data_IF_669376804539
#
_entry.id   IF_669376804539
#
_cell.length_a   1.000
_cell.length_b   1.000
_cell.length_c   1.000
_cell.angle_alpha   90.00
_cell.angle_beta   90.00
_cell.angle_gamma   90.00
#
_symmetry.space_group_name_H-M   'P 1'
#
loop_
_entity.id
_entity.type
_entity.pdbx_description
1 polymer ?
#
# COMPACT_ATOMS: atom_id res chain seq x y z
N UNK A 1 0.08 -13.54 23.64
CA UNK A 1 -0.84 -12.55 23.14
C UNK A 1 -2.14 -12.87 22.63
N UNK A 2 -3.33 -12.15 23.01
CA UNK A 2 -4.67 -12.23 22.67
C UNK A 2 -5.11 -12.17 21.26
N UNK A 3 -6.11 -13.11 20.53
CA UNK A 3 -6.71 -12.64 19.02
C UNK A 3 -6.84 -11.09 19.01
N UNK A 4 -7.42 -10.43 19.99
CA UNK A 4 -8.05 -9.31 19.98
C UNK A 4 -6.66 -7.94 20.02
N UNK A 5 -5.93 -8.63 20.96
CA UNK A 5 -4.34 -7.62 20.85
C UNK A 5 -3.85 -7.64 19.43
N UNK A 6 -3.23 -8.44 18.93
CA UNK A 6 -2.95 -8.75 17.42
C UNK A 6 -4.08 -7.97 16.87
N UNK A 7 -5.20 -7.76 16.56
CA UNK A 7 -5.84 -7.21 15.56
C UNK A 7 -5.84 -5.93 16.13
N UNK A 8 -5.89 -5.08 17.47
CA UNK A 8 -5.36 -4.19 17.37
C UNK A 8 -4.31 -3.07 17.35
N UNK A 9 -2.97 -4.43 17.05
CA UNK A 9 -1.75 -4.48 16.61
C UNK A 9 -1.93 -3.77 15.02
N UNK A 10 -2.94 -4.30 14.37
CA UNK A 10 -2.64 -4.44 12.77
C UNK A 10 -3.40 -3.45 12.32
N UNK A 11 -4.64 -3.05 13.13
CA UNK A 11 -5.27 -1.65 13.21
C UNK A 11 -4.07 -0.24 13.28
N UNK A 12 -3.44 -0.28 14.24
CA UNK A 12 -2.62 0.85 14.50
C UNK A 12 -1.71 0.95 13.47
N UNK A 13 -0.99 -0.24 12.99
CA UNK A 13 0.54 -0.48 12.00
C UNK A 13 -0.18 0.36 10.67
N UNK A 14 -1.61 -0.03 9.99
CA UNK A 14 -1.79 0.11 9.06
C UNK A 14 -2.51 1.88 9.29
N UNK A 15 -2.94 1.89 10.17
CA UNK A 15 -3.34 3.86 10.46
C UNK A 15 -1.97 4.79 10.31
N UNK A 16 -1.19 4.01 11.05
CA UNK A 16 0.02 5.25 11.07
C UNK A 16 1.31 4.71 10.06
N UNK A 17 0.60 3.81 9.29
CA UNK A 17 1.76 3.19 8.11
C UNK A 17 2.78 4.30 7.55
N UNK A 18 1.64 5.44 6.91
CA UNK A 18 1.93 6.63 5.95
C UNK A 18 3.10 7.65 6.86
N UNK A 19 2.93 7.47 8.16
CA UNK A 19 3.59 8.32 9.33
C UNK A 19 4.39 7.79 10.88
N UNK A 20 5.46 7.00 10.41
CA UNK A 20 5.84 6.59 11.33
C UNK A 20 6.84 7.20 12.00
N UNK A 21 6.18 6.93 13.42
CA UNK A 21 6.85 8.02 14.89
C UNK A 21 6.31 9.13 14.84
N UNK A 22 5.49 9.72 13.76
CA UNK A 22 5.13 11.09 13.86
C UNK A 22 3.81 10.87 14.34
N UNK A 23 3.15 12.45 15.03
CA UNK A 23 2.11 12.88 15.14
C UNK A 23 0.94 13.13 14.66
N UNK A 24 -0.14 12.43 15.15
CA UNK A 24 -1.34 12.56 13.61
C UNK A 24 -2.63 13.11 14.60
N UNK A 25 -3.14 14.01 14.07
CA UNK A 25 -4.15 14.94 14.61
C UNK A 25 -5.33 14.08 14.87
N UNK A 26 -6.47 13.84 16.05
CA UNK A 26 -7.26 12.79 16.37
C UNK A 26 -8.58 12.68 15.18
N UNK A 27 -8.58 14.49 14.79
CA UNK A 27 -9.52 14.65 13.44
C UNK A 27 -9.14 13.50 12.34
N UNK A 28 -7.76 13.36 11.32
CA UNK A 28 -7.44 13.00 10.77
C UNK A 28 -7.24 11.55 10.87
N UNK A 29 -7.05 10.63 12.03
CA UNK A 29 -6.79 9.60 12.10
C UNK A 29 -8.93 9.07 12.37
N UNK A 30 -9.87 10.14 12.56
CA UNK A 30 -11.42 9.57 12.84
C UNK A 30 -11.62 9.78 11.40
N UNK A 31 -10.67 10.69 10.75
CA UNK A 31 -11.10 10.65 8.97
C UNK A 31 -10.81 9.18 8.52
N UNK A 32 -9.72 9.17 8.87
CA UNK A 32 -8.61 7.80 8.17
C UNK A 32 -9.54 6.73 8.19
N UNK A 33 -10.29 6.26 9.67
CA UNK A 33 -10.75 5.15 9.73
C UNK A 33 -12.28 5.26 9.32
N UNK A 34 -13.26 6.97 9.25
CA UNK A 34 -14.30 6.73 9.28
C UNK A 34 -14.94 6.92 7.59
N UNK A 35 -13.52 7.75 6.73
CA UNK A 35 -14.16 8.11 5.25
C UNK A 35 -12.78 7.01 4.29
N UNK A 36 -11.70 7.22 4.82
CA UNK A 36 -10.94 6.91 3.46
C UNK A 36 -10.77 5.03 3.77
N UNK A 37 -10.72 4.62 4.50
CA UNK A 37 -10.85 3.21 4.69
C UNK A 37 -12.05 2.65 5.28
N UNK A 38 -13.05 3.44 5.63
CA UNK A 38 -14.64 2.84 5.80
C UNK A 38 -15.12 1.80 6.76
N UNK A 39 -13.93 1.64 7.82
CA UNK A 39 -13.88 0.90 8.49
C UNK A 39 -15.28 0.79 9.85
N UNK A 40 -15.58 2.23 10.17
CA UNK A 40 -16.55 2.40 10.94
C UNK A 40 -17.53 3.89 10.88
N UNK A 41 -18.26 4.37 11.62
CA UNK A 41 -18.78 5.45 11.33
C UNK A 41 -17.82 6.81 12.23
N UNK A 42 -18.23 8.00 11.50
CA UNK A 42 -17.10 8.70 12.20
C UNK A 42 -17.32 9.01 14.58
N UNK A 43 -18.22 8.39 14.69
CA UNK A 43 -19.03 8.25 16.23
C UNK A 43 -18.56 6.97 16.96
N UNK A 44 -18.18 6.26 16.23
CA UNK A 44 -17.58 4.74 16.60
C UNK A 44 -15.98 5.13 16.29
N UNK A 45 -15.55 5.95 15.18
CA UNK A 45 -14.08 6.12 15.20
C UNK A 45 -13.91 6.96 16.12
N UNK A 46 -14.67 7.78 16.64
CA UNK A 46 -14.30 8.61 18.08
C UNK A 46 -14.25 7.66 19.34
N UNK A 47 -15.46 6.81 19.35
CA UNK A 47 -15.41 5.97 20.60
C UNK A 47 -13.91 4.90 20.45
N UNK A 48 -13.54 4.20 19.45
CA UNK A 48 -12.27 3.45 19.18
C UNK A 48 -10.92 4.24 19.86
N UNK A 49 -10.88 6.09 19.17
CA UNK A 49 -9.83 6.36 19.64
C UNK A 49 -9.90 6.63 21.03
N UNK A 50 -10.99 6.96 21.55
CA UNK A 50 -10.75 7.36 23.18
C UNK A 50 -10.76 6.16 24.35
N UNK A 51 -11.33 5.08 23.04
CA UNK A 51 -10.72 3.14 23.92
C UNK A 51 -9.34 3.31 24.01
N UNK A 52 -8.84 3.49 22.70
CA UNK A 52 -7.22 3.21 22.71
C UNK A 52 -6.40 4.35 23.05
N UNK A 53 -6.60 5.52 23.25
CA UNK A 53 -6.11 5.97 24.77
C UNK A 53 -6.33 5.43 25.77
N UNK A 54 -7.67 5.39 26.28
CA UNK A 54 -7.68 4.64 27.82
C UNK A 54 -7.10 3.58 28.05
N UNK A 55 -6.89 2.53 27.06
CA UNK A 55 -5.97 1.35 27.33
C UNK A 55 -4.64 1.17 26.74
N UNK A 56 -4.36 2.69 26.77
CA UNK A 56 -2.57 3.06 26.46
C UNK A 56 -2.05 2.28 25.34
N UNK A 57 -2.99 1.95 24.44
CA UNK A 57 -2.17 2.05 22.95
C UNK A 57 -1.88 2.94 22.44
N UNK A 58 -2.44 4.27 22.77
CA UNK A 58 -2.35 5.34 21.68
C UNK A 58 -1.81 6.76 23.40
N UNK A 59 -0.52 7.53 22.75
CA UNK A 59 -0.64 8.63 23.72
C UNK A 59 -0.96 9.96 23.10
N UNK A 60 -1.77 10.86 24.00
CA UNK A 60 -2.33 12.09 23.16
C UNK A 60 -1.59 13.15 23.79
N UNK A 61 -1.13 14.13 22.83
CA UNK A 61 -0.45 15.48 22.98
C UNK A 61 -1.33 16.67 22.09
N UNK A 62 -1.32 17.77 22.92
CA UNK A 62 -2.19 18.74 22.00
C UNK A 62 -2.92 18.51 20.79
N UNK A 63 -4.03 17.58 21.32
CA UNK A 63 -5.27 16.90 20.21
C UNK A 63 -4.54 16.34 19.08
N UNK A 64 -3.41 15.44 19.38
CA UNK A 64 -2.36 14.63 18.12
C UNK A 64 -2.21 13.08 19.08
N UNK A 65 -1.97 12.17 18.12
CA UNK A 65 -1.87 10.73 19.16
C UNK A 65 -0.70 10.27 18.19
N UNK A 66 -0.19 9.26 18.80
CA UNK A 66 0.78 8.69 18.61
C UNK A 66 1.06 7.11 19.29
N UNK A 67 1.34 6.05 18.72
CA UNK A 67 1.57 5.15 19.11
C UNK A 67 2.48 4.91 19.89
N UNK A 68 2.12 4.22 21.34
CA UNK A 68 3.19 4.10 22.00
C UNK A 68 4.54 3.16 21.83
N UNK A 69 4.18 1.92 21.09
CA UNK A 69 5.09 1.31 20.58
C UNK A 69 5.30 1.28 19.35
N UNK A 70 6.60 0.97 18.38
CA UNK A 70 6.42 1.28 16.46
C UNK A 70 6.18 -0.54 16.76
N UNK A 71 5.15 -0.97 16.12
CA UNK A 71 4.88 -2.10 15.32
C UNK A 71 5.65 -2.10 13.85
N UNK A 72 6.90 -2.13 13.95
CA UNK A 72 7.41 -2.74 12.63
C UNK A 72 7.47 -4.10 12.88
N UNK A 73 7.60 -4.79 11.79
CA UNK A 73 7.18 -7.03 11.47
C UNK A 73 6.05 -7.03 12.13
N UNK A 74 4.53 -6.65 11.38
CA UNK A 74 3.50 -7.08 11.67
C UNK A 74 2.86 -8.04 10.44
N UNK A 75 2.54 -9.21 10.43
CA UNK A 75 1.68 -9.76 9.57
C UNK A 75 0.46 -9.67 8.99
N UNK A 76 -0.14 -8.64 8.26
CA UNK A 76 -1.14 -8.05 7.69
C UNK A 76 -1.80 -9.08 6.69
N UNK A 77 -3.31 -9.81 6.79
CA UNK A 77 -3.44 -11.20 5.74
C UNK A 77 -4.49 -9.78 4.92
N UNK A 78 -3.75 -9.91 3.65
CA UNK A 78 -4.64 -9.44 2.22
C UNK A 78 -6.20 -9.45 2.34
N UNK A 79 -7.34 -8.63 2.63
CA UNK A 79 -8.26 -8.35 2.71
C UNK A 79 -8.85 -7.95 4.00
N UNK A 80 -7.52 -8.28 5.22
CA UNK A 80 -8.16 -8.16 6.35
C UNK A 80 -8.64 -6.55 6.70
N UNK A 81 -9.55 -6.52 7.43
CA UNK A 81 -11.05 -5.69 8.00
C UNK A 81 -10.92 -6.00 9.40
N UNK A 82 -10.66 -4.57 10.55
CA UNK A 82 -10.87 -4.55 12.09
C UNK A 82 -12.45 -5.07 12.25
N UNK A 83 -12.46 -6.09 13.21
CA UNK A 83 -13.63 -5.72 13.76
C UNK A 83 -14.01 -5.28 15.15
N UNK A 84 -14.05 -3.70 14.77
CA UNK A 84 -14.02 -2.81 15.17
C UNK A 84 -14.76 -2.35 16.78
N UNK A 85 -15.87 -3.25 16.31
CA UNK A 85 -17.08 -3.07 17.83
C UNK A 85 -16.39 -4.53 19.10
N UNK A 86 -15.59 -5.21 18.21
CA UNK A 86 -14.67 -5.46 19.70
C UNK A 86 -13.82 -5.13 20.30
N UNK A 87 -12.97 -4.07 19.70
CA UNK A 87 -12.00 -3.06 19.79
C UNK A 87 -12.63 -2.16 21.11
N UNK A 88 -13.65 -1.92 20.49
CA UNK A 88 -14.39 -0.48 21.56
C UNK A 88 -14.34 -1.02 22.88
N UNK A 89 -14.69 -2.10 23.19
CA UNK A 89 -15.43 -3.10 24.30
C UNK A 89 -13.49 -2.78 25.32
N UNK A 90 -12.32 -2.46 24.49
CA UNK A 90 -11.08 -2.19 25.34
C UNK A 90 -10.15 -3.30 25.77
N UNK A 91 -9.07 -3.68 24.98
CA UNK A 91 -8.25 -4.87 25.12
C UNK A 91 -6.96 -3.93 26.24
N UNK A 92 -6.79 -3.72 27.25
CA UNK A 92 -5.35 -3.19 28.01
C UNK A 92 -3.98 -3.52 26.99
N UNK A 93 -3.66 -2.51 26.68
CA UNK A 93 -2.22 -2.59 26.31
C UNK A 93 -0.74 -3.29 27.08
N UNK A 94 -0.59 -4.60 26.42
CA UNK A 94 0.61 -5.02 27.06
C UNK A 94 1.98 -4.93 26.63
N UNK A 95 2.85 -4.31 26.68
CA UNK A 95 3.94 -4.56 25.78
C UNK A 95 4.50 -5.66 25.78
N UNK A 96 4.77 -5.74 24.05
CA UNK A 96 5.39 -6.45 23.94
C UNK A 96 7.53 -6.83 24.21
N UNK A 97 7.44 -7.92 25.00
CA UNK A 97 8.86 -8.08 25.83
C UNK A 97 9.53 -8.15 23.75
N UNK A 98 9.98 -7.49 23.46
CA UNK A 98 11.05 -7.59 21.94
C UNK A 98 11.48 -6.43 22.48
N UNK A 99 12.96 -7.53 22.34
CA UNK A 99 14.47 -7.24 23.09
C UNK A 99 14.67 -5.82 22.27
N UNK A 100 15.14 -5.01 23.14
CA UNK A 100 16.11 -3.87 22.80
C UNK A 100 17.58 -3.70 21.93
N UNK A 101 17.11 -3.82 20.66
CA UNK A 101 18.12 -3.64 19.69
C UNK A 101 18.31 -2.09 19.49
N UNK A 102 19.49 -1.42 19.82
CA UNK A 102 19.58 -0.37 20.00
C UNK A 102 19.70 0.76 18.86
N UNK A 103 19.14 1.73 19.02
CA UNK A 103 19.32 2.63 18.30
C UNK A 103 21.19 2.66 17.79
N UNK A 104 21.63 3.27 16.53
CA UNK A 104 22.86 3.63 15.84
C UNK A 104 22.29 3.93 14.80
N UNK A 105 22.32 5.48 15.08
CA UNK A 105 22.63 6.61 13.61
C UNK A 105 23.11 6.59 12.03
N UNK A 106 23.08 6.65 11.49
CA UNK A 106 24.13 7.60 9.85
C UNK A 106 22.88 8.24 9.03
N UNK A 107 22.83 9.23 9.50
CA UNK A 107 23.23 10.77 9.13
C UNK A 107 23.43 10.79 7.58
N UNK A 108 22.82 11.48 6.55
CA UNK A 108 22.68 12.61 5.49
C UNK A 108 23.78 12.13 4.40
N UNK A 109 23.68 12.17 3.51
CA UNK A 109 24.20 12.77 1.91
C UNK A 109 23.24 12.94 0.91
N UNK A 110 22.52 14.12 0.65
CA UNK A 110 22.38 14.55 -0.71
C UNK A 110 23.60 15.30 -1.44
N UNK A 111 23.66 15.04 -2.77
CA UNK A 111 23.93 16.41 -3.43
C UNK A 111 23.60 15.71 -4.65
N UNK A 112 22.96 16.98 -5.51
CA UNK A 112 22.82 17.71 -6.60
C UNK A 112 22.77 17.07 -8.16
N UNK A 113 21.79 16.96 -8.69
CA UNK A 113 21.82 17.86 -9.68
C UNK A 113 22.94 17.11 -11.29
N UNK A 114 22.32 16.57 -12.11
CA UNK A 114 22.58 16.92 -13.69
C UNK A 114 21.76 16.08 -14.48
N UNK A 115 21.05 17.08 -15.52
CA UNK A 115 20.78 17.04 -16.76
C UNK A 115 21.22 16.50 -17.62
N UNK A 116 20.82 15.16 -18.49
CA UNK A 116 20.95 15.12 -19.76
C UNK A 116 19.87 14.49 -20.43
N UNK A 117 19.07 15.04 -21.03
CA UNK A 117 18.10 14.93 -22.42
C UNK A 117 18.66 13.58 -23.22
N UNK A 118 18.52 12.28 -23.15
CA UNK A 118 17.84 11.71 -24.58
C UNK A 118 16.27 10.91 -24.37
N UNK A 119 15.97 11.21 -25.08
CA UNK A 119 14.50 10.12 -25.51
C UNK A 119 15.41 9.04 -26.02
N UNK A 120 15.10 7.64 -25.72
CA UNK A 120 15.50 6.24 -26.31
C UNK A 120 14.29 5.50 -26.07
N UNK A 121 13.72 5.02 -27.17
CA UNK A 121 12.54 4.56 -27.16
C UNK A 121 13.14 2.97 -27.19
N UNK A 122 12.55 2.33 -25.87
CA UNK A 122 13.67 0.83 -25.14
C UNK A 122 12.32 -0.24 -26.13
N UNK A 123 12.56 -0.64 -26.95
CA UNK A 123 12.04 -1.70 -27.55
C UNK A 123 12.45 -2.96 -26.89
N UNK A 124 11.98 -3.62 -26.67
CA UNK A 124 12.11 -4.86 -25.16
C UNK A 124 11.87 -5.72 -26.35
N UNK A 125 13.30 -5.89 -27.15
CA UNK A 125 13.22 -7.17 -27.52
C UNK A 125 13.91 -8.51 -26.64
N UNK A 126 13.47 -9.77 -26.56
CA UNK A 126 14.18 -10.56 -25.62
C UNK A 126 15.07 -11.19 -26.16
N UNK A 127 16.37 -11.12 -25.92
CA UNK A 127 17.18 -11.93 -25.99
C UNK A 127 18.58 -11.33 -24.92
N UNK A 128 18.59 -12.56 -23.87
CA UNK A 128 19.97 -13.24 -23.29
C UNK A 128 18.87 -14.15 -21.98
N UNK A 129 19.40 -14.95 -21.92
CA UNK A 129 19.17 -16.38 -21.06
C UNK A 129 20.24 -15.97 -19.67
N UNK A 130 19.70 -15.53 -18.92
CA UNK A 130 20.06 -15.04 -17.45
C UNK A 130 19.10 -15.89 -16.53
N UNK A 131 19.18 -16.72 -16.24
CA UNK A 131 18.57 -17.05 -14.44
C UNK A 131 18.44 -16.38 -13.51
N UNK A 132 16.99 -15.33 -14.15
CA UNK A 132 16.61 -14.71 -12.15
C UNK A 132 15.51 -15.28 -12.46
N UNK A 133 14.67 -15.23 -11.25
CA UNK A 133 13.73 -15.65 -11.01
C UNK A 133 12.59 -14.78 -12.16
N UNK A 134 11.87 -15.36 -13.18
CA UNK A 134 11.10 -14.29 -13.72
C UNK A 134 9.60 -14.20 -13.37
N UNK A 135 9.30 -13.48 -12.83
CA UNK A 135 8.23 -13.16 -12.61
C UNK A 135 7.00 -13.72 -13.51
N UNK A 136 6.14 -14.57 -12.72
CA UNK A 136 5.24 -15.58 -13.91
C UNK A 136 4.54 -14.19 -14.17
N UNK A 137 4.42 -12.61 -13.73
CA UNK A 137 3.28 -11.93 -14.63
C UNK A 137 4.03 -11.19 -15.39
N UNK A 138 5.48 -11.45 -15.77
CA UNK A 138 6.08 -10.98 -16.74
C UNK A 138 5.86 -11.36 -18.38
N UNK A 139 5.25 -13.00 -17.76
CA UNK A 139 5.11 -13.66 -19.42
C UNK A 139 3.18 -13.42 -19.77
N UNK A 140 2.83 -13.01 -18.45
CA UNK A 140 1.36 -12.17 -18.83
C UNK A 140 1.71 -11.44 -19.51
N UNK A 141 2.48 -10.73 -19.96
CA UNK A 141 2.59 -8.90 -20.47
C UNK A 141 2.14 -9.38 -21.86
N UNK A 142 3.31 -10.32 -22.11
CA UNK A 142 3.72 -10.32 -23.96
C UNK A 142 1.88 -10.79 -24.04
N UNK A 143 1.77 -11.85 -23.24
CA UNK A 143 0.50 -12.58 -23.78
C UNK A 143 -0.52 -11.63 -24.03
N UNK A 144 -1.20 -10.45 -23.03
CA UNK A 144 -2.43 -9.73 -23.43
C UNK A 144 -1.99 -8.66 -23.96
N UNK A 145 -0.77 -8.41 -23.89
CA UNK A 145 -0.58 -7.16 -25.54
C UNK A 145 -0.88 -7.61 -26.75
N UNK A 146 -0.36 -8.92 -26.85
CA UNK A 146 -0.49 -9.53 -28.44
C UNK A 146 -2.40 -9.80 -28.45
N UNK A 147 -3.05 -10.17 -27.40
CA UNK A 147 -4.28 -10.28 -27.17
C UNK A 147 -4.87 -9.20 -27.84
N UNK A 148 -4.78 -8.31 -26.65
CA UNK A 148 -5.18 -6.68 -26.71
C UNK A 148 -5.09 -6.20 -28.50
N UNK A 149 -3.97 -6.66 -29.16
CA UNK A 149 -3.60 -5.82 -30.47
C UNK A 149 -4.17 -6.90 -31.54
N UNK A 150 -4.42 -8.38 -31.48
CA UNK A 150 -5.48 -8.94 -32.48
C UNK A 150 -6.65 -8.46 -32.33
N UNK A 151 -7.36 -8.52 -30.82
CA UNK A 151 -8.81 -8.10 -30.72
C UNK A 151 -9.24 -6.98 -31.20
N UNK A 152 -8.62 -5.98 -30.85
CA UNK A 152 -8.52 -4.34 -30.91
C UNK A 152 -7.84 -3.60 -32.39
N UNK A 153 -7.21 -4.62 -33.39
CA UNK A 153 -6.24 -4.35 -34.77
C UNK A 153 -5.65 -2.84 -33.99
N UNK A 154 -5.06 -2.54 -32.87
CA UNK A 154 -4.50 -1.54 -32.88
C UNK A 154 -2.93 -2.37 -32.91
N UNK A 155 -2.13 -1.44 -33.15
CA UNK A 155 -0.78 -1.56 -33.16
C UNK A 155 0.09 -1.62 -31.34
N UNK A 156 0.74 -2.76 -31.52
CA UNK A 156 1.14 -3.08 -30.50
C UNK A 156 1.70 -1.91 -29.64
N UNK A 157 2.83 -0.60 -30.17
CA UNK A 157 3.27 0.26 -29.92
C UNK A 157 2.66 1.01 -29.44
N UNK A 158 1.41 1.21 -30.12
CA UNK A 158 0.08 2.50 -29.45
C UNK A 158 -0.44 1.83 -27.96
N UNK A 159 -0.49 0.30 -27.97
CA UNK A 159 -1.37 0.06 -27.18
C UNK A 159 -0.32 0.08 -25.79
N UNK A 160 1.08 -0.13 -25.93
CA UNK A 160 1.86 0.00 -25.00
C UNK A 160 2.28 1.78 -24.99
N UNK A 161 2.22 2.49 -25.31
CA UNK A 161 2.06 3.93 -25.47
C UNK A 161 1.07 4.15 -24.06
N UNK A 162 -0.03 3.73 -24.56
CA UNK A 162 -1.45 3.81 -23.87
C UNK A 162 -1.10 3.05 -22.27
N UNK A 163 -1.11 2.31 -22.32
CA UNK A 163 -0.25 1.40 -21.00
C UNK A 163 0.43 2.50 -20.11
N UNK A 164 1.82 2.83 -20.93
CA UNK A 164 2.68 3.39 -19.84
C UNK A 164 1.90 4.68 -19.32
N UNK A 165 1.39 4.90 -20.59
CA UNK A 165 0.48 6.84 -19.84
C UNK A 165 -0.18 6.23 -18.84
N UNK A 166 -1.28 5.15 -19.10
CA UNK A 166 -1.88 4.80 -17.48
C UNK A 166 -1.11 4.57 -16.21
N UNK A 167 0.09 3.85 -16.30
CA UNK A 167 0.73 3.30 -15.56
C UNK A 167 1.51 4.86 -14.49
N UNK A 168 1.70 5.72 -15.68
CA UNK A 168 2.30 7.29 -15.03
C UNK A 168 1.02 8.06 -14.91
N UNK A 169 -0.26 7.70 -14.52
CA UNK A 169 -1.04 8.34 -14.07
C UNK A 169 -1.48 8.38 -12.56
N UNK A 170 -1.06 7.01 -12.53
CA UNK A 170 -1.78 5.89 -11.57
C UNK A 170 -0.67 5.54 -11.13
N UNK A 171 -0.24 5.95 -10.17
CA UNK A 171 1.48 5.04 -9.02
C UNK A 171 0.24 4.58 -7.76
N UNK A 172 0.93 3.35 -7.42
CA UNK A 172 1.92 2.12 -7.66
C UNK A 172 1.08 1.50 -8.65
N UNK A 173 1.42 1.40 -9.65
CA UNK A 173 0.78 0.76 -10.88
C UNK A 173 2.02 0.08 -11.65
N UNK A 174 1.32 -1.69 -11.69
CA UNK A 174 2.27 -2.23 -12.93
C UNK A 174 1.73 -2.49 -14.20
N UNK A 175 3.11 -2.76 -14.75
CA UNK A 175 2.63 -2.86 -16.83
C UNK A 175 1.56 -3.42 -17.10
N UNK A 176 1.33 -4.59 -16.29
CA UNK A 176 0.35 -5.26 -16.73
C UNK A 176 -0.72 -5.25 -16.66
N UNK A 177 -1.27 -4.97 -14.94
CA UNK A 177 -2.17 -4.23 -14.87
C UNK A 177 -3.02 -2.92 -15.68
N UNK A 178 -1.66 -1.94 -15.81
CA UNK A 178 -2.23 -0.88 -17.27
C UNK A 178 -2.57 -1.47 -18.31
N UNK A 179 -2.03 -2.86 -18.65
CA UNK A 179 -2.21 -3.35 -19.77
C UNK A 179 -4.18 -4.07 -19.75
N UNK A 180 -4.68 -4.50 -18.57
CA UNK A 180 -5.29 -4.61 -18.30
C UNK A 180 -6.63 -3.54 -18.59
N UNK A 181 -5.93 -2.50 -17.97
CA UNK A 181 -7.00 -0.90 -18.02
C UNK A 181 -6.83 -0.79 -19.88
N UNK A 182 -6.32 -0.66 -20.34
CA UNK A 182 -6.24 -0.79 -21.80
C UNK A 182 -6.73 -1.89 -22.43
N UNK A 183 -7.23 -3.11 -22.08
CA UNK A 183 -8.23 -3.95 -22.73
C UNK A 183 -9.56 -3.76 -22.26
N UNK A 184 -9.71 -3.27 -21.34
CA UNK A 184 -11.02 -2.71 -20.43
C UNK A 184 -11.58 -1.56 -21.21
N UNK A 185 -10.82 -0.69 -22.03
CA UNK A 185 -11.02 0.38 -22.36
C UNK A 185 -11.58 0.36 -23.64
N UNK A 186 -11.08 -0.94 -24.49
CA UNK A 186 -11.65 -1.52 -25.89
C UNK A 186 -12.42 -2.15 -25.66
N UNK A 187 -13.02 -2.49 -24.49
CA UNK A 187 -14.50 -3.12 -24.82
C UNK A 187 -14.01 -4.91 -25.16
N UNK A 188 -12.33 -5.24 -24.76
CA UNK A 188 -12.03 -6.70 -24.89
C UNK A 188 -12.54 -7.40 -23.43
N UNK A 189 -12.61 -8.54 -23.46
CA UNK A 189 -12.85 -9.15 -22.50
C UNK A 189 -11.54 -9.49 -22.16
N UNK A 190 -10.86 -9.36 -20.85
CA UNK A 190 -9.75 -9.99 -20.41
C UNK A 190 -10.08 -10.88 -19.14
N UNK A 191 -11.14 -11.34 -19.01
CA UNK A 191 -11.20 -12.63 -17.82
C UNK A 191 -10.09 -13.85 -17.87
N UNK A 192 -9.94 -13.88 -19.25
CA UNK A 192 -8.67 -14.88 -19.18
C UNK A 192 -7.11 -14.65 -18.50
N UNK A 193 -7.06 -13.26 -18.60
CA UNK A 193 -5.43 -13.20 -17.96
C UNK A 193 -5.52 -12.87 -15.99
N UNK A 194 -6.65 -12.57 -15.16
CA UNK A 194 -6.96 -12.41 -14.45
C UNK A 194 -6.82 -13.60 -13.30
#
# INVERSE_FOLDING_TARGET
>A
MSDLEVEVRRLIHISFNDYPNEWISSEKLIRIWSLDLQWVDSNDAQKLLQSLIKTGWLQIKDNSVKPIESLYSLDIPIGWNPMVRRMIDGVDFIPSEAESINEKQLITSNPIVESSNVSSFVEDNPSTPNDRFVDPMIQKISEIRSHIATVSGLEIREIQRRAQRKRKACMPMTLWMALLLVGREQRIDISLFL
#
